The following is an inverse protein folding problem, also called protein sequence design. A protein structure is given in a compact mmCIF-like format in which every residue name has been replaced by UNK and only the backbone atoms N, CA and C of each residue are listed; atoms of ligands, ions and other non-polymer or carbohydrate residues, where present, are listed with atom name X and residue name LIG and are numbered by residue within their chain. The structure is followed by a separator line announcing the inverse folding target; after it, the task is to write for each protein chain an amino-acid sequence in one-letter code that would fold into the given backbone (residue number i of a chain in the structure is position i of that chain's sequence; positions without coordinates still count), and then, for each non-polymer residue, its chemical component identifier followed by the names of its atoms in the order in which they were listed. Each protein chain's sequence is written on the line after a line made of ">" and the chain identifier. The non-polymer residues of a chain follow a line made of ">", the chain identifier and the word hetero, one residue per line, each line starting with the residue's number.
data_IF_504060345041
#
_entry.id   IF_504060345041
#
_cell.length_a   1.000
_cell.length_b   1.000
_cell.length_c   1.000
_cell.angle_alpha   90.00
_cell.angle_beta   90.00
_cell.angle_gamma   90.00
#
_symmetry.space_group_name_H-M   'P 1'
#
loop_
_entity.id
_entity.type
_entity.pdbx_description
1 polymer ?
#
# COMPACT_ATOMS: atom_id res chain seq x y z
N UNK A 1 14.83 2.43 -20.99
CA UNK A 1 13.83 3.17 -19.94
C UNK A 1 14.32 3.21 -19.20
N UNK A 2 14.66 4.67 -18.14
CA UNK A 2 15.27 4.54 -16.96
C UNK A 2 14.20 4.12 -16.27
N UNK A 3 14.60 3.05 -15.06
CA UNK A 3 13.99 2.87 -14.02
C UNK A 3 13.17 4.21 -13.19
N UNK A 4 12.23 4.59 -13.10
CA UNK A 4 11.61 5.32 -12.34
C UNK A 4 12.07 5.25 -10.76
N UNK A 5 12.99 6.01 -10.14
CA UNK A 5 13.47 5.93 -8.67
C UNK A 5 12.26 5.47 -8.17
N UNK A 6 11.67 4.58 -7.43
CA UNK A 6 10.45 4.95 -6.16
C UNK A 6 10.81 5.87 -5.04
N UNK A 7 9.61 6.50 -5.19
CA UNK A 7 9.93 7.46 -3.68
C UNK A 7 9.21 7.15 -2.39
N UNK A 8 10.37 6.43 -2.30
CA UNK A 8 10.21 5.65 -0.42
C UNK A 8 9.05 6.83 0.65
N UNK A 9 9.82 8.10 0.51
CA UNK A 9 9.22 8.98 1.51
C UNK A 9 7.94 9.53 1.09
N UNK A 10 7.67 10.11 -0.38
CA UNK A 10 6.53 10.35 -0.53
C UNK A 10 5.60 9.27 -0.07
N UNK A 11 5.61 7.73 -0.55
CA UNK A 11 4.91 6.74 0.14
C UNK A 11 4.73 6.99 1.67
N UNK A 12 5.84 7.07 2.25
CA UNK A 12 5.87 6.95 3.55
C UNK A 12 4.93 8.23 4.46
N UNK A 13 4.80 9.50 3.54
CA UNK A 13 3.99 10.42 4.25
C UNK A 13 2.44 10.43 4.12
N UNK A 14 2.13 9.68 3.21
CA UNK A 14 0.64 9.24 2.88
C UNK A 14 0.20 7.87 3.88
N UNK A 15 1.28 7.27 4.39
CA UNK A 15 0.99 5.74 5.03
C UNK A 15 1.29 6.55 6.66
N UNK A 16 1.82 7.54 6.78
CA UNK A 16 1.91 8.23 7.95
C UNK A 16 -0.07 8.51 8.49
N UNK A 17 -0.35 9.31 7.39
CA UNK A 17 -1.51 9.62 7.81
C UNK A 17 -2.71 8.48 8.17
N UNK A 18 -2.22 7.67 7.67
CA UNK A 18 -3.29 6.52 8.48
C UNK A 18 -3.05 6.21 9.91
N UNK A 19 -2.08 6.67 10.51
CA UNK A 19 -1.94 6.43 11.62
C UNK A 19 -2.94 6.93 12.32
N UNK A 20 -3.88 6.93 13.61
CA UNK A 20 -4.38 7.02 14.23
C UNK A 20 -3.99 7.50 15.45
N UNK A 21 -2.54 7.49 15.71
CA UNK A 21 -2.02 7.55 16.98
C UNK A 21 -2.37 6.74 17.92
N UNK A 22 -1.69 6.63 19.53
CA UNK A 22 -1.74 6.31 20.54
C UNK A 22 -3.61 6.75 21.44
N UNK A 23 -3.86 8.03 20.62
CA UNK A 23 -4.89 8.89 21.24
C UNK A 23 -6.38 8.32 21.16
N UNK A 24 -6.54 7.39 19.46
CA UNK A 24 -7.50 6.80 19.50
C UNK A 24 -7.43 5.41 19.40
N UNK A 25 -5.70 4.74 19.17
CA UNK A 25 -5.78 3.48 18.84
C UNK A 25 -5.45 2.68 20.74
N UNK A 26 -5.33 3.70 21.47
CA UNK A 26 -4.76 3.26 22.76
C UNK A 26 -3.28 3.01 22.60
N UNK A 27 -2.97 1.57 22.93
CA UNK A 27 -1.61 1.63 23.19
C UNK A 27 -1.33 0.97 22.15
N UNK A 28 0.11 1.64 21.42
CA UNK A 28 0.75 0.91 20.16
C UNK A 28 1.49 -0.30 20.06
N UNK A 29 0.83 -1.20 19.29
CA UNK A 29 1.20 -2.44 18.59
C UNK A 29 1.43 -2.58 17.43
N UNK A 30 2.56 -2.03 17.42
CA UNK A 30 2.97 -1.98 15.86
C UNK A 30 2.88 -2.84 14.73
N UNK A 31 3.73 -4.28 15.85
CA UNK A 31 4.33 -5.53 14.79
C UNK A 31 2.51 -6.17 14.54
N UNK A 32 1.19 -5.67 15.16
CA UNK A 32 -0.24 -6.40 14.43
C UNK A 32 -0.79 -5.31 13.94
N UNK A 33 0.19 -4.59 13.71
CA UNK A 33 -0.65 -3.26 12.84
C UNK A 33 -0.33 -3.22 11.64
N UNK A 34 -1.46 -3.14 10.79
CA UNK A 34 -1.45 -3.23 9.01
C UNK A 34 -0.70 -1.97 8.51
N UNK A 35 -0.90 -0.89 9.54
CA UNK A 35 -0.30 0.52 8.83
C UNK A 35 1.28 0.43 9.53
N UNK A 36 1.57 0.21 10.45
CA UNK A 36 2.52 -0.25 11.55
C UNK A 36 3.50 -0.88 10.74
N UNK A 37 3.20 -2.37 10.15
CA UNK A 37 3.55 -3.26 9.44
C UNK A 37 3.94 -2.11 7.63
N UNK A 38 3.26 -1.74 7.25
CA UNK A 38 3.87 -1.27 6.30
C UNK A 38 4.92 0.02 6.06
N UNK A 39 4.51 0.57 7.20
CA UNK A 39 5.62 1.52 8.12
C UNK A 39 7.35 1.21 8.05
N UNK A 40 6.99 -0.19 8.47
CA UNK A 40 8.32 -0.84 8.73
C UNK A 40 8.99 -1.11 7.33
N UNK A 41 8.08 -1.91 6.65
CA UNK A 41 8.00 -2.20 5.52
C UNK A 41 8.92 -1.06 4.28
N UNK A 42 8.70 -0.02 4.30
CA UNK A 42 8.92 1.48 4.17
C UNK A 42 10.61 1.23 4.91
N UNK A 43 10.42 1.33 6.10
CA UNK A 43 11.83 2.04 6.89
C UNK A 43 13.11 0.70 6.38
N UNK A 44 12.58 -0.37 6.20
CA UNK A 44 13.27 -1.91 6.38
C UNK A 44 14.01 -1.20 4.94
N UNK A 45 13.15 -0.62 3.30
CA UNK A 45 13.44 -0.63 2.43
C UNK A 45 14.96 0.54 2.07
N UNK A 46 14.31 1.21 3.28
CA UNK A 46 15.45 2.92 3.13
C UNK A 46 16.82 2.14 3.76
N UNK A 47 16.57 1.62 4.88
CA UNK A 47 17.94 0.94 5.77
C UNK A 47 19.06 0.29 4.69
N UNK A 48 18.36 -0.35 4.44
CA UNK A 48 18.80 -1.82 3.38
C UNK A 48 19.12 -1.20 1.65
N UNK A 49 18.42 -0.31 1.49
CA UNK A 49 19.10 0.51 -0.04
C UNK A 49 18.36 -0.58 -0.86
N UNK A 50 17.29 -0.98 -0.56
CA UNK A 50 16.38 -2.47 -1.50
C UNK A 50 15.28 -1.90 -1.68
N UNK A 51 14.60 -2.65 -2.78
CA UNK A 51 13.02 -2.65 -3.13
C UNK A 51 12.47 -3.70 -2.78
N UNK A 52 13.61 -4.82 -2.61
CA UNK A 52 13.09 -6.31 -2.28
C UNK A 52 12.91 -6.65 -0.50
N UNK A 53 11.72 -7.01 -0.26
CA UNK A 53 11.48 -7.41 1.24
C UNK A 53 11.55 -9.09 0.99
N UNK A 54 12.57 -9.75 1.75
CA UNK A 54 12.09 -11.50 1.46
C UNK A 54 11.29 -11.61 2.20
N UNK A 55 10.68 -12.55 1.51
CA UNK A 55 8.84 -12.78 2.31
C UNK A 55 8.40 -11.66 3.12
N UNK A 56 8.19 -10.64 2.50
CA UNK A 56 7.67 -9.58 3.03
C UNK A 56 5.96 -9.52 2.98
N UNK A 57 5.41 -10.44 1.90
CA UNK A 57 4.19 -10.58 1.89
C UNK A 57 3.26 -11.79 2.85
N UNK A 58 4.52 -12.43 2.97
CA UNK A 58 4.06 -13.74 3.98
C UNK A 58 3.54 -13.56 5.92
N UNK A 59 4.73 -11.86 5.85
CA UNK A 59 4.95 -11.38 7.27
C UNK A 59 3.60 -10.24 7.61
N UNK A 60 3.05 -10.16 6.58
CA UNK A 60 1.81 -9.23 6.83
C UNK A 60 0.54 -9.37 7.69
N UNK A 61 0.15 -8.88 8.57
CA UNK A 61 -0.55 -8.88 9.69
C UNK A 61 -1.97 -9.42 9.37
N UNK A 62 -2.92 -10.75 9.26
CA UNK A 62 -4.05 -10.96 9.33
C UNK A 62 -4.98 -10.95 10.02
N UNK A 63 -4.56 -10.51 11.65
CA UNK A 63 -5.70 -10.01 12.51
C UNK A 63 -5.78 -8.81 13.18
N UNK A 64 -5.66 -7.96 12.24
CA UNK A 64 -5.79 -6.81 12.88
C UNK A 64 -7.38 -6.15 12.40
N UNK A 65 -7.87 -6.03 13.35
CA UNK A 65 -9.36 -5.47 13.66
C UNK A 65 -9.29 -3.96 13.59
N UNK A 66 -8.43 -3.36 13.45
CA UNK A 66 -8.85 -1.73 13.70
C UNK A 66 -9.21 -1.10 12.75
N UNK A 67 -9.97 -0.30 13.22
CA UNK A 67 -10.96 0.49 12.19
C UNK A 67 -10.01 1.64 11.63
N UNK A 68 -9.66 1.91 10.33
CA UNK A 68 -9.34 2.68 9.64
C UNK A 68 -9.59 3.97 8.93
N UNK A 69 -9.17 5.34 8.58
CA UNK A 69 -9.75 6.24 8.01
C UNK A 69 -9.69 5.33 6.44
N UNK A 70 -10.79 5.79 6.09
CA UNK A 70 -10.85 5.38 4.81
C UNK A 70 -10.58 6.05 3.74
N UNK A 71 -10.39 7.42 3.81
CA UNK A 71 -10.07 8.84 2.87
C UNK A 71 -8.25 8.28 3.05
N UNK A 72 -8.05 8.41 4.14
CA UNK A 72 -6.49 8.08 4.14
C UNK A 72 -6.01 7.02 3.61
N UNK A 73 -6.46 6.06 4.04
CA UNK A 73 -6.09 4.77 2.96
C UNK A 73 -6.30 4.73 1.79
N UNK A 74 -7.15 5.11 1.19
CA UNK A 74 -7.34 5.60 -0.23
C UNK A 74 -6.21 6.29 -1.06
N UNK A 75 -5.65 7.31 -0.17
CA UNK A 75 -4.53 8.38 -0.64
C UNK A 75 -3.23 7.30 -0.34
N UNK A 76 -2.94 6.96 0.66
CA UNK A 76 -1.55 5.87 0.55
C UNK A 76 -1.38 4.56 0.02
N UNK A 77 -2.53 3.97 -0.77
CA UNK A 77 -2.94 3.20 -1.78
C UNK A 77 -2.69 3.44 -3.18
N UNK A 78 -3.56 4.78 -3.45
CA UNK A 78 -3.05 5.56 -4.73
C UNK A 78 -1.78 5.94 -4.58
N UNK A 79 -1.16 6.63 -3.97
CA UNK A 79 0.58 6.88 -4.17
C UNK A 79 1.35 5.37 -3.83
N UNK A 80 0.81 4.22 -2.93
CA UNK A 80 1.95 3.33 -3.44
C UNK A 80 1.63 2.23 -5.00
N UNK A 81 0.35 2.81 -5.88
CA UNK A 81 0.09 2.00 -6.77
C UNK A 81 0.96 2.92 -7.89
N UNK A 82 1.10 4.47 -7.63
CA UNK A 82 1.75 5.40 -8.70
C UNK A 82 3.10 5.04 -8.52
N UNK A 83 3.51 4.65 -7.71
CA UNK A 83 5.42 4.27 -7.37
C UNK A 83 5.45 3.18 -7.96
N UNK A 84 4.65 2.65 -8.52
CA UNK A 84 4.84 1.13 -9.07
C UNK A 84 5.24 1.28 -10.94
N UNK A 85 6.04 0.35 -10.75
CA UNK A 85 7.33 0.23 -12.33
C UNK A 85 6.06 -0.22 -13.13
N UNK A 86 5.05 -1.04 -12.66
CA UNK A 86 4.54 -1.38 -14.03
C UNK A 86 5.46 -3.18 -14.33
N UNK A 87 5.80 -3.89 -13.52
CA UNK A 87 6.53 -4.55 -14.05
C UNK A 87 5.77 -6.04 -14.56
N UNK A 88 4.52 -6.29 -15.16
CA UNK A 88 4.22 -6.78 -15.75
C UNK A 88 4.07 -8.46 -15.10
N UNK A 89 4.51 -9.22 -16.39
CA UNK A 89 5.00 -10.77 -16.20
C UNK A 89 5.91 -10.50 -15.56
N UNK A 90 6.84 -9.60 -14.80
CA UNK A 90 8.09 -9.27 -14.64
C UNK A 90 8.15 -9.24 -12.90
N UNK A 91 6.87 -9.41 -12.41
CA UNK A 91 5.70 -8.74 -10.85
C UNK A 91 6.70 -9.77 -10.17
N UNK A 92 7.25 -9.18 -9.17
CA UNK A 92 7.63 -10.11 -7.75
C UNK A 92 6.89 -9.88 -7.02
N UNK A 93 6.28 -10.63 -5.78
CA UNK A 93 5.97 -10.34 -4.60
C UNK A 93 6.48 -9.66 -3.14
N UNK A 94 7.90 -10.14 -3.86
CA UNK A 94 8.82 -9.29 -2.15
C UNK A 94 9.30 -8.25 -2.63
N UNK A 95 8.44 -7.20 -3.77
CA UNK A 95 8.84 -5.71 -3.79
C UNK A 95 7.99 -4.99 -2.67
N UNK A 96 9.07 -4.28 -2.23
CA UNK A 96 8.36 -3.43 -1.34
C UNK A 96 7.08 -2.63 -1.39
N UNK A 97 6.60 -2.40 -2.86
CA UNK A 97 5.16 -2.09 -3.41
C UNK A 97 4.18 -2.97 -3.39
N UNK A 98 4.57 -3.82 -3.98
CA UNK A 98 3.17 -5.14 -3.15
C UNK A 98 3.66 -5.43 -1.93
N UNK A 99 4.25 -5.46 -1.23
CA UNK A 99 4.19 -5.73 0.43
C UNK A 99 3.47 -4.63 1.12
N UNK A 100 3.69 -3.51 1.03
CA UNK A 100 2.96 -2.46 1.09
C UNK A 100 1.48 -2.07 0.97
N UNK A 101 1.25 -2.56 -0.54
CA UNK A 101 0.14 -2.34 -1.21
C UNK A 101 -1.38 -3.33 -0.55
N UNK A 102 -0.65 -4.61 -0.19
CA UNK A 102 -1.25 -5.60 0.69
C UNK A 102 -1.42 -5.44 1.72
N UNK A 103 -0.63 -4.84 2.47
CA UNK A 103 -1.01 -4.31 4.13
C UNK A 103 -2.33 -3.14 3.72
N UNK A 104 -2.11 -2.37 2.99
CA UNK A 104 -3.16 -1.48 2.85
C UNK A 104 -4.41 -2.06 2.53
N UNK A 105 -4.56 -2.57 1.76
CA UNK A 105 -5.70 -3.68 0.77
C UNK A 105 -6.38 -4.14 2.02
N UNK A 106 -5.68 -5.10 2.74
CA UNK A 106 -6.01 -5.32 3.51
C UNK A 106 -6.96 -4.55 5.24
N UNK A 107 -6.71 -3.43 5.44
CA UNK A 107 -6.76 -2.42 5.77
C UNK A 107 -8.15 -1.41 5.38
N UNK A 108 -8.08 -1.78 3.91
CA UNK A 108 -9.40 -1.09 3.43
C UNK A 108 -10.12 -1.32 2.57
N UNK A 109 -10.46 -2.62 2.37
CA UNK A 109 -10.85 -3.98 1.58
C UNK A 109 -11.31 -4.91 2.42
N UNK A 110 -10.36 -5.59 3.22
CA UNK A 110 -10.37 -6.57 4.26
C UNK A 110 -9.99 -7.96 3.29
N UNK A 111 -9.59 -7.96 2.45
CA UNK A 111 -8.79 -8.60 1.14
C UNK A 111 -7.61 -8.39 0.86
N UNK A 112 -7.07 -9.12 0.49
CA UNK A 112 -6.19 -9.32 -1.06
C UNK A 112 -6.78 -9.47 -2.21
N UNK A 113 -6.04 -8.51 -3.42
CA UNK A 113 -6.92 -9.07 -4.86
C UNK A 113 -5.35 -9.71 -5.17
N UNK A 114 -5.34 -10.54 -6.65
CA UNK A 114 -3.96 -10.97 -6.92
C UNK A 114 -3.34 -9.54 -7.67
N UNK A 115 -2.08 -9.31 -8.03
CA UNK A 115 -1.84 -8.48 -9.01
C UNK A 115 -0.39 -8.69 -9.50
N UNK A 116 -0.77 -8.90 -10.79
CA UNK A 116 0.03 -9.27 -12.07
C UNK A 116 0.77 -8.16 -12.46
N UNK A 117 1.44 -6.71 -11.53
CA UNK A 117 2.59 -6.12 -11.81
C UNK A 117 1.91 -4.70 -12.76
N UNK A 118 0.08 -4.47 -12.54
CA UNK A 118 -0.09 -3.99 -13.69
C UNK A 118 -1.04 -2.56 -12.95
N UNK A 119 -1.47 -1.89 -12.62
CA UNK A 119 -1.71 -0.89 -11.54
C UNK A 119 -3.26 -0.23 -12.19
N UNK A 120 -3.36 -0.21 -13.54
CA UNK A 120 -4.09 -0.13 -14.41
C UNK A 120 -5.68 -1.46 -13.59
N UNK A 121 -4.86 -2.47 -14.65
CA UNK A 121 -5.64 -3.82 -14.27
C UNK A 121 -6.54 -4.21 -12.86
N UNK A 122 -5.00 -3.60 -11.69
CA UNK A 122 -5.73 -3.90 -10.27
C UNK A 122 -6.62 -2.77 -9.69
N UNK A 123 -6.56 -1.59 -10.67
CA UNK A 123 -7.70 -0.34 -10.01
C UNK A 123 -8.87 -0.85 -10.65
N UNK A 124 -9.00 -0.94 -11.81
CA UNK A 124 -10.26 -1.65 -12.69
C UNK A 124 -10.92 -2.71 -11.48
N UNK A 125 -9.93 -4.04 -11.20
CA UNK A 125 -10.86 -4.80 -10.45
C UNK A 125 -11.37 -4.78 -9.18
N UNK A 126 -10.62 -3.79 -8.55
CA UNK A 126 -11.43 -2.78 -7.63
C UNK A 126 -12.52 -2.41 -7.58
N UNK A 127 -12.46 -1.86 -8.91
CA UNK A 127 -13.75 -0.49 -9.67
C UNK A 127 -15.07 -1.76 -9.69
N UNK A 128 -14.51 -3.09 -10.04
CA UNK A 128 -15.71 -4.50 -9.95
C UNK A 128 -16.29 -5.25 -8.90
N UNK A 129 -15.65 -4.85 -7.73
CA UNK A 129 -15.44 -5.84 -6.83
C UNK A 129 -15.58 -4.56 -5.60
N UNK A 130 -15.83 -3.78 -5.92
CA UNK A 130 -15.82 -2.54 -4.59
C UNK A 130 -16.18 -1.51 -5.46
N UNK A 131 -17.72 -1.14 -5.95
CA UNK A 131 -18.20 -0.01 -6.42
C UNK A 131 -18.25 1.77 -5.35
N UNK A 132 -18.00 1.81 -4.22
CA UNK A 132 -17.91 2.40 -3.66
C UNK A 132 -16.51 3.24 -3.30
N UNK A 133 -15.39 1.96 -2.97
CA UNK A 133 -13.61 2.63 -3.00
C UNK A 133 -13.04 2.66 -4.30
N UNK A 134 -13.83 1.91 -5.29
CA UNK A 134 -13.08 1.74 -6.63
C UNK A 134 -12.71 2.66 -7.28
N UNK A 135 -14.14 3.74 -7.86
CA UNK A 135 -13.79 4.88 -7.88
C UNK A 135 -12.91 5.96 -7.37
N UNK A 136 -13.26 6.03 -6.07
CA UNK A 136 -12.44 7.11 -5.37
C UNK A 136 -11.55 6.91 -5.19
N UNK A 137 -10.62 5.58 -4.99
CA UNK A 137 -9.24 5.06 -5.60
C UNK A 137 -8.68 5.28 -6.87
N UNK A 138 -9.26 4.91 -8.24
CA UNK A 138 -8.96 5.38 -9.22
C UNK A 138 -8.58 6.69 -9.80
N UNK A 139 -9.79 7.77 -8.69
CA UNK A 139 -9.92 9.53 -9.04
C UNK A 139 -8.34 9.86 -8.16
N UNK A 140 -8.46 9.43 -6.90
CA UNK A 140 -6.96 9.35 -6.29
C UNK A 140 -5.68 9.07 -7.03
N UNK A 141 -5.66 8.20 -7.44
CA UNK A 141 -4.48 7.10 -8.62
C UNK A 141 -4.47 8.26 -9.67
N UNK A 142 -5.07 8.22 -10.35
CA UNK A 142 -5.04 9.80 -11.29
C UNK A 142 -4.82 11.22 -11.45
N UNK A 143 -5.19 11.44 -10.39
CA UNK A 143 -5.24 13.09 -9.32
C UNK A 143 -3.39 12.96 -9.28
N UNK A 144 -2.69 12.03 -8.85
CA UNK A 144 -1.16 12.29 -8.95
C UNK A 144 0.07 11.95 -10.43
N UNK A 145 -1.15 11.37 -11.29
CA UNK A 145 -0.03 11.27 -12.41
C UNK A 145 -0.29 12.46 -13.52
N UNK A 146 -1.17 13.95 -12.78
CA UNK A 146 -1.01 14.90 -13.47
C UNK A 146 -0.65 16.08 -12.38
N UNK A 147 0.17 15.93 -11.16
CA UNK A 147 0.62 16.60 -10.44
C UNK A 147 2.19 16.20 -10.51
#
# INVERSE_FOLDING_TARGET
>A
MSARNIDLDKMQHFIDRCCKTESECGKCDRARCLVGFAQTALAYARQKNTTRIPRGHELVPQDDLRVYYQEDLINALAEVLHQCQNCRDNHEEECVINVTRRALELALLGENFDYEGSASAYLMQVGRHNPEVGPKLLQAYQSRKNS
#
